data_IF_103895298748
#
_entry.id   IF_103895298748
#
_cell.length_a   1.000
_cell.length_b   1.000
_cell.length_c   1.000
_cell.angle_alpha   90.00
_cell.angle_beta   90.00
_cell.angle_gamma   90.00
#
_symmetry.space_group_name_H-M   'P 1'
#
loop_
_entity.id
_entity.type
_entity.pdbx_description
1 polymer ?
#
# COMPACT_ATOMS: atom_id res chain seq x y z
N UNK A 1 -4.31 9.31 31.35
CA UNK A 1 -4.47 9.75 30.49
C UNK A 1 -5.66 9.66 29.64
N UNK A 2 -5.28 11.31 29.16
CA UNK A 2 -6.55 11.78 28.55
C UNK A 2 -7.43 10.90 27.57
N UNK A 3 -9.03 10.95 27.49
CA UNK A 3 -9.65 9.74 26.49
C UNK A 3 -9.38 10.10 25.49
N UNK A 4 -9.09 11.38 24.72
CA UNK A 4 -8.76 11.70 23.38
C UNK A 4 -7.16 11.25 23.22
N UNK A 5 -6.47 11.02 23.90
CA UNK A 5 -4.99 10.90 24.01
C UNK A 5 -5.19 9.53 23.42
N UNK A 6 -5.67 8.59 24.10
CA UNK A 6 -6.07 6.98 23.31
C UNK A 6 -6.84 6.84 21.85
N UNK A 7 -7.64 7.31 22.04
CA UNK A 7 -8.14 7.89 20.79
C UNK A 7 -7.57 8.33 19.22
N UNK A 8 -6.76 9.29 19.65
CA UNK A 8 -5.60 9.58 18.38
C UNK A 8 -4.80 8.57 18.27
N UNK A 9 -4.37 7.89 19.09
CA UNK A 9 -3.36 7.28 19.68
C UNK A 9 -3.76 5.79 18.24
N UNK A 10 -5.11 5.41 18.59
CA UNK A 10 -5.53 4.32 18.05
C UNK A 10 -5.67 4.76 16.62
N UNK A 11 -6.33 5.86 16.25
CA UNK A 11 -6.73 5.96 14.92
C UNK A 11 -5.48 6.72 14.44
N UNK A 12 -4.25 7.20 14.75
CA UNK A 12 -3.05 7.27 13.99
C UNK A 12 -2.50 5.74 13.26
N UNK A 13 -2.35 4.54 14.64
CA UNK A 13 -2.48 3.21 14.27
C UNK A 13 -3.33 2.96 12.93
N UNK A 14 -4.49 3.26 13.58
CA UNK A 14 -5.51 2.64 11.85
C UNK A 14 -5.04 2.97 10.97
N UNK A 15 -5.21 4.85 10.45
CA UNK A 15 -4.52 5.21 9.27
C UNK A 15 -2.98 4.78 8.90
N UNK A 16 -2.00 4.78 9.50
CA UNK A 16 -0.79 4.74 8.78
C UNK A 16 -0.23 3.47 9.23
N UNK A 17 -0.86 2.33 10.12
CA UNK A 17 -0.01 1.04 10.21
C UNK A 17 -1.55 -0.02 9.45
N UNK A 18 -2.47 0.52 9.59
CA UNK A 18 -3.40 -0.46 8.92
C UNK A 18 -4.33 -0.23 7.61
N UNK A 19 -3.60 1.15 6.91
CA UNK A 19 -3.72 1.97 5.66
C UNK A 19 -5.17 2.71 5.25
N UNK A 20 -5.97 2.61 6.82
CA UNK A 20 -7.38 2.72 6.00
C UNK A 20 -7.92 4.32 5.62
N UNK A 21 -8.90 3.73 5.11
CA UNK A 21 -9.58 5.56 4.71
C UNK A 21 -9.78 6.16 6.34
N UNK A 22 -10.11 7.50 5.65
CA UNK A 22 -10.45 8.35 6.71
C UNK A 22 -11.99 8.06 7.62
N UNK A 23 -12.75 7.77 6.62
CA UNK A 23 -14.13 7.07 6.81
C UNK A 23 -14.21 5.75 7.88
N UNK A 24 -13.47 5.09 6.80
CA UNK A 24 -13.66 3.60 8.24
C UNK A 24 -12.61 3.72 9.31
N UNK A 25 -11.20 4.58 9.33
CA UNK A 25 -10.78 4.77 10.60
C UNK A 25 -11.76 5.73 12.13
N UNK A 26 -12.70 6.79 11.19
CA UNK A 26 -13.47 7.37 12.03
C UNK A 26 -14.91 6.42 12.33
N UNK A 27 -15.08 5.28 11.85
CA UNK A 27 -16.24 4.49 12.24
C UNK A 27 -15.82 3.76 13.48
N UNK A 28 -14.51 3.65 13.10
CA UNK A 28 -13.61 2.05 14.27
C UNK A 28 -13.35 3.20 15.24
N UNK A 29 -12.97 4.22 15.48
CA UNK A 29 -12.66 5.15 16.51
C UNK A 29 -13.67 5.51 17.30
N UNK A 30 -15.07 5.90 16.67
CA UNK A 30 -16.40 6.33 17.16
C UNK A 30 -16.46 8.11 16.86
N UNK A 31 -15.52 8.46 16.10
CA UNK A 31 -15.30 10.30 15.49
C UNK A 31 -15.83 10.51 14.74
N UNK A 32 -16.24 11.75 14.52
CA UNK A 32 -16.72 11.88 13.28
C UNK A 32 -14.90 12.99 12.25
N UNK A 33 -15.06 12.21 11.08
CA UNK A 33 -14.37 12.77 9.82
C UNK A 33 -13.56 13.89 9.96
N UNK A 34 -14.29 15.07 10.12
CA UNK A 34 -13.61 16.33 10.90
C UNK A 34 -12.41 16.25 11.70
N UNK A 35 -12.61 15.70 12.57
CA UNK A 35 -11.98 15.14 13.90
C UNK A 35 -10.56 14.70 13.77
N UNK A 36 -10.75 13.23 12.44
CA UNK A 36 -9.84 12.48 12.15
C UNK A 36 -8.92 13.40 10.81
N UNK A 37 -9.58 14.26 10.04
CA UNK A 37 -8.52 15.34 8.96
C UNK A 37 -7.87 16.09 9.68
N UNK A 38 -8.29 16.67 10.95
CA UNK A 38 -7.77 17.64 11.80
C UNK A 38 -6.87 17.09 12.67
N UNK A 39 -6.43 15.72 12.84
CA UNK A 39 -5.15 14.93 14.18
C UNK A 39 -4.62 14.53 12.82
N UNK A 40 -5.21 14.50 11.41
CA UNK A 40 -4.01 13.88 10.31
C UNK A 40 -3.19 14.70 9.92
N UNK A 41 -3.58 16.30 9.95
CA UNK A 41 -2.84 17.23 9.59
C UNK A 41 -1.95 17.67 10.89
N UNK A 42 -2.67 18.15 12.17
CA UNK A 42 -1.51 18.48 13.16
C UNK A 42 -0.83 17.33 13.32
N UNK A 43 -0.78 15.91 13.13
CA UNK A 43 0.43 15.39 13.77
C UNK A 43 0.88 14.64 12.54
N UNK A 44 0.59 15.41 11.39
CA UNK A 44 1.29 14.98 10.12
C UNK A 44 1.08 13.37 9.54
N UNK A 45 0.37 12.84 9.40
CA UNK A 45 0.55 11.33 9.61
C UNK A 45 0.39 10.86 8.04
N UNK A 46 0.23 11.63 6.97
CA UNK A 46 0.83 11.09 5.60
C UNK A 46 2.15 10.93 5.89
N UNK A 47 3.04 11.93 6.43
CA UNK A 47 4.42 11.71 6.05
C UNK A 47 4.87 10.86 7.25
N UNK A 48 4.26 10.00 8.17
CA UNK A 48 4.10 8.93 9.04
C UNK A 48 3.96 7.70 8.10
N UNK A 49 3.05 7.51 7.31
CA UNK A 49 2.27 6.70 6.60
C UNK A 49 3.47 6.43 5.48
N UNK A 50 3.68 7.21 4.58
CA UNK A 50 5.03 7.41 3.99
C UNK A 50 5.98 6.29 4.54
N UNK A 51 6.54 7.15 5.51
CA UNK A 51 8.02 6.69 5.79
C UNK A 51 7.66 4.84 6.96
N UNK A 52 6.47 4.78 7.35
CA UNK A 52 5.99 3.02 7.39
C UNK A 52 6.12 2.43 6.03
N UNK A 53 5.43 3.17 5.31
CA UNK A 53 5.97 1.90 3.95
C UNK A 53 7.28 1.83 3.52
N UNK A 54 7.63 2.87 3.20
CA UNK A 54 9.33 2.69 3.04
C UNK A 54 9.98 2.40 3.52
N UNK A 55 9.89 2.34 5.23
CA UNK A 55 10.50 1.46 5.75
C UNK A 55 10.23 -0.21 5.82
N UNK A 56 9.03 -0.33 5.21
CA UNK A 56 8.18 -1.93 5.09
C UNK A 56 8.88 -2.31 3.71
N UNK A 57 8.97 -1.50 2.82
CA UNK A 57 9.42 -1.95 1.31
C UNK A 57 11.08 -2.04 1.34
N UNK A 58 11.86 -1.55 2.47
CA UNK A 58 13.45 -1.24 2.52
C UNK A 58 13.75 -3.15 2.83
N UNK A 59 12.48 -3.08 4.30
CA UNK A 59 12.77 -4.25 5.09
C UNK A 59 12.47 -5.85 4.18
N UNK A 60 11.64 -5.54 2.75
CA UNK A 60 11.33 -6.83 1.78
C UNK A 60 12.70 -6.42 1.43
N UNK A 61 13.12 -5.61 0.25
CA UNK A 61 14.15 -5.83 -0.38
C UNK A 61 15.61 -6.42 0.45
N UNK A 62 15.90 -6.03 1.83
CA UNK A 62 16.51 -6.65 2.53
C UNK A 62 16.49 -8.04 2.90
N UNK A 63 15.02 -8.69 2.68
CA UNK A 63 14.99 -10.01 3.25
C UNK A 63 14.82 -10.81 1.92
N UNK A 64 14.86 -10.02 0.76
CA UNK A 64 14.67 -10.53 -0.22
C UNK A 64 16.47 -10.71 -1.31
N UNK A 65 17.13 -9.39 -0.98
CA UNK A 65 18.27 -10.10 -1.00
C UNK A 65 19.34 -11.12 -0.23
N UNK A 66 19.07 -10.85 1.70
CA UNK A 66 19.09 -11.95 2.43
C UNK A 66 19.09 -13.44 1.50
N UNK A 67 18.06 -13.46 1.63
CA UNK A 67 17.34 -15.47 1.05
C UNK A 67 18.28 -15.63 -0.54
N UNK A 68 17.72 -14.52 -0.89
CA UNK A 68 19.00 -14.84 -2.38
C UNK A 68 20.51 -14.95 -1.86
N UNK A 69 20.96 -14.31 -1.11
CA UNK A 69 22.59 -14.61 -0.71
C UNK A 69 22.91 -16.05 -0.13
N UNK A 70 21.24 -16.27 0.94
CA UNK A 70 21.39 -17.54 1.07
C UNK A 70 21.51 -18.83 0.59
N UNK A 71 20.32 -18.83 -0.41
CA UNK A 71 20.09 -19.77 -1.26
C UNK A 71 21.39 -19.90 -2.50
N UNK A 72 21.89 -19.02 -2.80
CA UNK A 72 23.68 -19.25 -3.62
C UNK A 72 24.52 -19.24 -2.47
N UNK A 73 25.07 -19.26 -1.71
CA UNK A 73 25.74 -20.10 -0.54
C UNK A 73 25.45 -21.13 -0.42
N UNK A 74 23.87 -21.78 -0.53
CA UNK A 74 23.52 -23.42 -0.22
C UNK A 74 23.95 -23.80 -1.55
N UNK A 75 23.58 -23.24 -2.98
CA UNK A 75 23.91 -23.56 -4.21
C UNK A 75 25.60 -23.77 -4.13
N UNK A 76 25.97 -23.18 -4.17
CA UNK A 76 27.32 -23.27 -3.95
C UNK A 76 28.32 -24.77 -3.42
N UNK A 77 27.49 -24.75 -2.31
CA UNK A 77 27.98 -26.16 -0.99
C UNK A 77 27.48 -27.19 -1.83
N UNK A 78 26.39 -27.53 -2.19
CA UNK A 78 26.02 -28.91 -3.13
C UNK A 78 26.72 -28.60 -4.61
N UNK A 79 27.09 -27.48 -5.33
CA UNK A 79 28.27 -27.81 -6.79
C UNK A 79 29.49 -28.12 -6.00
N UNK A 80 30.19 -28.13 -4.75
CA UNK A 80 31.29 -28.05 -4.67
C UNK A 80 30.78 -29.73 -3.48
N UNK A 81 30.21 -30.41 -3.78
CA UNK A 81 29.43 -31.82 -2.79
C UNK A 81 29.94 -31.17 -1.18
N UNK A 82 30.00 -30.06 -1.07
CA UNK A 82 30.31 -30.02 0.24
C UNK A 82 28.88 -30.49 1.27
N UNK A 83 29.66 -30.43 2.85
CA UNK A 83 28.02 -30.56 3.56
C UNK A 83 27.84 -29.63 3.96
N UNK A 84 26.20 -29.38 2.91
CA UNK A 84 25.35 -28.12 3.39
C UNK A 84 25.00 -28.37 4.92
N UNK A 85 24.97 -27.20 5.59
CA UNK A 85 24.82 -26.79 7.21
C UNK A 85 23.51 -26.92 7.05
N UNK A 86 22.63 -27.62 8.11
CA UNK A 86 21.23 -27.69 8.16
C UNK A 86 20.23 -26.66 9.02
N UNK A 87 21.12 -25.64 9.36
CA UNK A 87 20.52 -24.34 9.96
C UNK A 87 20.64 -23.77 9.29
N UNK A 88 21.03 -23.31 8.25
CA UNK A 88 21.02 -22.69 6.60
C UNK A 88 20.04 -23.23 5.89
N UNK A 89 19.60 -24.59 5.92
CA UNK A 89 18.48 -24.88 4.99
C UNK A 89 17.20 -25.10 5.28
N UNK A 90 17.25 -25.26 7.15
CA UNK A 90 16.43 -24.75 7.55
C UNK A 90 15.07 -23.14 7.86
N UNK A 91 16.56 -22.59 7.86
CA UNK A 91 16.26 -20.89 7.72
C UNK A 91 15.58 -20.49 6.31
N UNK A 92 16.34 -21.14 5.70
CA UNK A 92 15.91 -20.70 4.31
C UNK A 92 14.65 -21.12 3.85
N UNK A 93 14.10 -22.27 4.12
CA UNK A 93 12.65 -23.34 4.24
C UNK A 93 11.99 -21.98 5.54
N UNK A 94 12.37 -21.69 5.91
CA UNK A 94 11.16 -20.56 6.72
C UNK A 94 10.84 -19.12 6.19
N UNK A 95 12.11 -18.95 5.58
CA UNK A 95 11.30 -17.72 4.65
C UNK A 95 11.00 -17.68 3.80
N UNK A 96 10.76 -18.77 2.97
CA UNK A 96 10.30 -19.28 1.82
C UNK A 96 8.96 -18.89 1.68
N UNK A 97 8.05 -18.63 2.86
CA UNK A 97 7.04 -18.73 3.15
C UNK A 97 6.18 -16.66 3.37
N UNK A 98 7.88 -16.31 3.68
CA UNK A 98 7.84 -14.83 3.89
C UNK A 98 7.47 -14.18 2.44
N UNK A 99 8.80 -14.84 1.74
CA UNK A 99 9.38 -13.90 0.37
C UNK A 99 7.64 -14.33 -0.58
N UNK A 100 7.06 -15.06 -0.31
CA UNK A 100 5.76 -15.59 -1.07
C UNK A 100 4.94 -14.06 -0.91
N UNK A 101 4.80 -13.74 0.28
CA UNK A 101 3.97 -12.51 0.80
C UNK A 101 4.68 -11.57 0.14
N UNK A 102 5.70 -11.44 0.35
CA UNK A 102 6.82 -10.11 -0.21
C UNK A 102 5.93 -9.99 -1.70
N UNK A 103 6.40 -10.90 -2.73
CA UNK A 103 6.07 -10.72 -4.40
C UNK A 103 4.22 -9.56 -3.99
N UNK A 104 3.41 -10.68 -3.24
CA UNK A 104 2.10 -10.53 -3.50
C UNK A 104 2.11 -8.49 -2.65
N UNK A 105 2.80 -8.39 -1.74
CA UNK A 105 2.57 -6.81 -1.13
C UNK A 105 3.25 -6.23 -2.16
N UNK A 106 4.09 -6.27 -2.86
CA UNK A 106 4.81 -5.28 -4.22
C UNK A 106 4.01 -5.58 -5.01
N UNK A 107 3.38 -6.22 -5.75
CA UNK A 107 2.47 -6.48 -6.37
C UNK A 107 1.06 -5.94 -6.14
N UNK A 108 0.69 -5.35 -4.82
CA UNK A 108 -0.22 -4.99 -4.90
C UNK A 108 -0.10 -3.39 -4.40
N UNK A 109 1.07 -2.73 -3.83
CA UNK A 109 1.60 -1.71 -4.19
C UNK A 109 1.67 -0.80 -5.46
N UNK A 110 1.97 -1.95 -6.23
CA UNK A 110 2.15 -1.40 -7.83
C UNK A 110 1.22 -1.50 -8.34
N UNK A 111 -0.30 -2.19 -7.91
CA UNK A 111 -1.31 -2.19 -9.18
C UNK A 111 -2.49 -1.94 -8.06
N UNK A 112 -1.91 -0.71 -7.18
CA UNK A 112 -3.02 -0.08 -6.88
C UNK A 112 -3.54 0.97 -8.06
N UNK A 113 -4.86 0.74 -8.42
CA UNK A 113 -5.36 1.28 -9.51
C UNK A 113 -4.95 2.57 -9.91
N UNK A 114 -4.25 3.49 -9.75
CA UNK A 114 -4.52 5.17 -9.86
C UNK A 114 -6.06 5.52 -10.05
N UNK A 115 -6.72 6.11 -8.86
CA UNK A 115 -7.65 6.46 -8.74
C UNK A 115 -8.36 6.53 -10.21
N UNK A 116 -8.74 6.06 -10.38
CA UNK A 116 -9.96 6.71 -11.71
C UNK A 116 -10.22 8.04 -11.62
N UNK A 117 -8.97 8.84 -12.43
CA UNK A 117 -9.54 10.26 -12.80
C UNK A 117 -10.85 10.25 -13.25
N UNK A 118 -11.86 10.58 -12.11
CA UNK A 118 -12.74 11.29 -12.88
C UNK A 118 -12.88 11.23 -14.84
N UNK A 119 -13.17 10.78 -15.16
CA UNK A 119 -13.08 11.10 -16.80
C UNK A 119 -14.95 11.75 -16.90
N UNK A 120 -14.29 13.02 -16.29
CA UNK A 120 -15.62 14.17 -16.61
C UNK A 120 -16.18 14.16 -18.04
N UNK A 121 -17.35 14.53 -18.01
CA UNK A 121 -17.77 14.10 -19.30
C UNK A 121 -17.46 14.52 -20.31
N UNK A 122 -16.89 13.62 -21.63
CA UNK A 122 -16.55 13.62 -22.42
C UNK A 122 -16.53 14.75 -23.37
N UNK A 123 -15.93 15.43 -24.06
CA UNK A 123 -16.25 16.52 -25.27
C UNK A 123 -17.29 15.86 -26.08
N UNK A 124 -16.79 14.60 -26.66
CA UNK A 124 -17.79 13.60 -27.59
C UNK A 124 -19.31 13.52 -27.18
N UNK A 125 -19.15 13.23 -25.40
CA UNK A 125 -20.70 12.71 -25.11
C UNK A 125 -21.51 14.41 -24.86
N UNK A 126 -20.91 15.04 -24.37
CA UNK A 126 -21.41 16.56 -24.40
C UNK A 126 -22.10 17.18 -25.93
N UNK A 127 -21.51 16.62 -26.67
CA UNK A 127 -22.13 17.06 -28.50
C UNK A 127 -23.24 15.98 -28.59
N UNK A 128 -23.24 14.85 -28.20
CA UNK A 128 -24.05 13.60 -28.11
C UNK A 128 -25.53 14.03 -27.41
N UNK A 129 -25.31 14.35 -26.08
CA UNK A 129 -26.34 14.73 -25.54
C UNK A 129 -26.82 16.44 -26.18
N UNK A 130 -26.19 17.69 -26.52
CA UNK A 130 -26.10 18.67 -27.25
C UNK A 130 -27.53 18.45 -28.74
N UNK A 131 -27.19 17.22 -29.13
CA UNK A 131 -27.43 16.79 -30.61
C UNK A 131 -28.32 15.91 -30.57
N UNK A 132 -28.65 14.84 -30.08
CA UNK A 132 -29.50 13.79 -29.61
C UNK A 132 -30.63 14.34 -28.44
N UNK A 133 -30.46 14.93 -27.43
CA UNK A 133 -30.97 14.94 -25.97
C UNK A 133 -31.74 16.61 -26.36
N UNK A 134 -30.86 17.08 -26.60
CA UNK A 134 -31.13 19.37 -26.64
C UNK A 134 -31.42 19.06 -27.98
N UNK A 135 -31.33 18.73 -28.99
CA UNK A 135 -31.69 19.16 -30.21
C UNK A 135 -30.17 20.04 -31.21
N UNK A 136 -30.13 20.68 -30.28
CA UNK A 136 -28.38 22.00 -31.25
C UNK A 136 -28.15 21.22 -32.31
N UNK A 137 -28.29 22.01 -33.28
CA UNK A 137 -27.10 22.37 -34.24
C UNK A 137 -25.70 22.64 -34.13
N UNK A 138 -24.84 21.66 -33.63
CA UNK A 138 -23.42 22.29 -34.19
C UNK A 138 -23.03 23.19 -35.13
N UNK A 139 -22.85 24.30 -34.68
CA UNK A 139 -21.96 25.35 -35.52
C UNK A 139 -21.04 25.20 -35.66
N UNK A 140 -20.46 24.60 -36.69
CA UNK A 140 -18.85 24.43 -37.41
C UNK A 140 -18.59 25.93 -37.50
N UNK A 141 -17.75 26.39 -36.88
CA UNK A 141 -16.65 27.31 -37.50
C UNK A 141 -15.63 26.70 -38.66
#
# INVERSE_FOLDING_TARGET
>A
MAKNEVLLSNAERLYVVDQLTIEEVAQKVGVNERTIRRWKTDHKWDLKKEQYLSTKTMFHEELYNFARKLMTSIEYDIDNNEKVDPGRMFAFTKMLPLITKIKEYEDGVINKPAKEENKGITPDFVKLIETEILGMKTSEE
#
